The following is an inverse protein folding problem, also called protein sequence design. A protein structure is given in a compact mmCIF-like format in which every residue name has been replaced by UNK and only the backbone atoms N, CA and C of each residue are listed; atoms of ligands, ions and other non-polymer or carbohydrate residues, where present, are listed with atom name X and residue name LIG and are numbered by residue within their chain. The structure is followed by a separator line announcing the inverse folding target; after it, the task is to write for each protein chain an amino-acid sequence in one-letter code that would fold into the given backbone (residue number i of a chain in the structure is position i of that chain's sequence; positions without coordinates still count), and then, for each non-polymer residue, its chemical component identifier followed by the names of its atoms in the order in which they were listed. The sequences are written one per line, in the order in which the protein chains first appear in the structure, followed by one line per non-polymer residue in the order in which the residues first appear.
data_IF_534638683313
#
_entry.id   IF_534638683313
#
_cell.length_a   1.000
_cell.length_b   1.000
_cell.length_c   1.000
_cell.angle_alpha   90.00
_cell.angle_beta   90.00
_cell.angle_gamma   90.00
#
_symmetry.space_group_name_H-M   'P 1'
#
loop_
_entity.id
_entity.type
_entity.pdbx_description
1 polymer ?
#
# COMPACT_ATOMS: atom_id res chain seq x y z
N UNK A 1 23.09 -1.96 19.01
CA UNK A 1 21.59 -1.76 18.08
C UNK A 1 22.43 -2.70 16.42
N UNK A 2 21.66 -3.03 16.34
CA UNK A 2 22.46 -3.91 14.83
C UNK A 2 22.90 -2.53 13.72
N UNK A 3 23.85 -3.26 12.72
CA UNK A 3 24.19 -2.13 12.20
C UNK A 3 22.73 -2.37 10.92
N UNK A 4 22.27 -1.16 10.27
CA UNK A 4 21.37 -1.38 9.30
C UNK A 4 21.86 -1.06 7.66
N UNK A 5 21.10 -1.70 6.78
CA UNK A 5 21.90 -1.55 5.44
C UNK A 5 20.69 -1.14 4.41
N UNK A 6 20.29 -0.36 4.74
CA UNK A 6 18.93 0.18 3.28
C UNK A 6 18.04 0.83 4.24
N UNK A 7 16.37 0.70 3.29
CA UNK A 7 15.05 1.19 3.78
C UNK A 7 14.33 0.35 3.89
N UNK A 8 13.08 0.37 4.98
CA UNK A 8 12.23 -0.92 5.19
C UNK A 8 11.10 -0.65 4.73
N UNK A 9 10.29 -1.23 4.01
CA UNK A 9 9.16 -1.15 3.57
C UNK A 9 9.05 0.22 2.54
N UNK A 10 10.57 -0.07 1.74
CA UNK A 10 10.49 1.23 0.35
C UNK A 10 9.63 1.17 -0.53
N UNK A 11 9.01 -0.62 -1.26
CA UNK A 11 8.08 -0.93 -2.57
C UNK A 11 6.96 -0.81 -1.18
N UNK A 12 6.65 -0.77 -0.69
CA UNK A 12 5.17 -1.18 -0.23
C UNK A 12 4.85 0.11 -0.03
N UNK A 13 5.45 1.49 0.87
CA UNK A 13 5.44 3.03 0.92
C UNK A 13 5.35 3.18 -0.27
N UNK A 14 6.05 3.24 -1.41
CA UNK A 14 5.65 3.76 -2.61
C UNK A 14 4.29 3.34 -2.98
N UNK A 15 3.82 1.80 -2.98
CA UNK A 15 2.88 1.45 -3.56
C UNK A 15 1.01 1.99 -2.65
N UNK A 16 1.41 2.07 -1.44
CA UNK A 16 0.71 2.92 -0.67
C UNK A 16 0.25 4.23 -1.09
N UNK A 17 1.57 5.18 -1.47
CA UNK A 17 1.35 6.72 -2.18
C UNK A 17 0.76 6.20 -3.33
N UNK A 18 0.70 5.46 -4.00
CA UNK A 18 0.97 5.69 -5.44
C UNK A 18 -0.93 5.34 -5.27
N UNK A 19 -1.75 4.35 -4.56
CA UNK A 19 -3.10 3.94 -4.48
C UNK A 19 -3.96 5.01 -3.94
N UNK A 20 -2.99 6.05 -3.12
CA UNK A 20 -3.53 6.37 -2.33
C UNK A 20 -4.00 8.00 -3.27
N UNK A 21 -2.80 8.05 -4.13
CA UNK A 21 -2.89 9.33 -4.85
C UNK A 21 -3.93 9.53 -5.85
N UNK A 22 -4.06 8.05 -6.66
CA UNK A 22 -5.21 7.27 -7.91
C UNK A 22 -6.25 7.64 -6.61
N UNK A 23 -6.59 6.94 -5.90
CA UNK A 23 -8.20 7.00 -4.95
C UNK A 23 -8.71 8.18 -4.91
N UNK A 24 -7.51 9.55 -4.59
CA UNK A 24 -7.79 10.65 -4.17
C UNK A 24 -8.31 11.39 -5.85
N UNK A 25 -7.57 11.07 -6.77
CA UNK A 25 -7.93 11.69 -8.37
C UNK A 25 -9.49 11.08 -8.89
N UNK A 26 -9.62 9.43 -8.72
CA UNK A 26 -10.76 9.09 -8.73
C UNK A 26 -11.93 9.43 -7.99
N UNK A 27 -11.63 9.78 -6.75
CA UNK A 27 -12.64 10.72 -6.26
C UNK A 27 -12.99 12.00 -6.68
N UNK A 28 -11.95 12.96 -6.49
CA UNK A 28 -12.12 14.64 -7.20
C UNK A 28 -13.49 13.88 -8.35
N UNK A 29 -12.28 13.49 -9.41
CA UNK A 29 -13.18 13.19 -10.93
C UNK A 29 -14.50 12.67 -10.67
N UNK A 30 -15.26 12.14 -9.77
CA UNK A 30 -16.57 11.61 -9.15
C UNK A 30 -17.30 12.58 -9.01
N UNK A 31 -16.51 13.54 -8.25
CA UNK A 31 -17.32 14.70 -7.09
C UNK A 31 -17.48 15.40 -8.05
N UNK A 32 -17.05 15.96 -9.38
CA UNK A 32 -16.80 16.75 -9.93
C UNK A 32 -17.84 16.20 -11.22
N UNK A 33 -17.96 15.04 -11.51
CA UNK A 33 -18.55 14.69 -12.62
C UNK A 33 -20.14 14.60 -11.95
N UNK A 34 -20.14 14.19 -10.88
CA UNK A 34 -21.77 14.45 -9.96
C UNK A 34 -22.26 15.54 -10.23
N UNK A 35 -21.37 17.02 -9.96
CA UNK A 35 -22.14 18.41 -9.74
C UNK A 35 -22.20 18.52 -11.52
N UNK A 36 -21.70 18.26 -12.53
CA UNK A 36 -21.54 18.40 -14.16
C UNK A 36 -23.14 17.45 -14.33
N UNK A 37 -23.59 16.71 -13.61
CA UNK A 37 -24.62 15.66 -13.57
C UNK A 37 -26.08 16.82 -13.15
N UNK A 38 -25.91 17.25 -12.09
CA UNK A 38 -26.79 18.28 -11.32
C UNK A 38 -26.79 19.44 -12.17
N UNK A 39 -26.28 20.02 -12.49
CA UNK A 39 -25.89 21.25 -13.31
C UNK A 39 -26.54 21.42 -15.06
N UNK A 40 -26.65 19.63 -15.15
CA UNK A 40 -27.29 19.44 -17.05
C UNK A 40 -28.74 19.37 -16.31
N UNK A 41 -29.48 20.03 -17.66
CA UNK A 41 -30.94 19.58 -17.92
C UNK A 41 -31.25 18.47 -17.76
N UNK A 42 -32.84 18.70 -17.40
CA UNK A 42 -33.31 17.62 -17.38
C UNK A 42 -33.91 16.63 -18.68
N UNK A 43 -33.76 17.73 -19.76
CA UNK A 43 -34.58 17.38 -21.34
C UNK A 43 -33.45 16.46 -21.32
N UNK A 44 -32.15 16.22 -21.53
CA UNK A 44 -30.92 15.98 -21.43
C UNK A 44 -30.53 14.47 -21.05
N UNK A 45 -31.41 13.44 -21.04
CA UNK A 45 -31.89 12.34 -19.86
C UNK A 45 -31.14 11.17 -20.34
N UNK A 46 -30.44 11.05 -21.64
CA UNK A 46 -29.36 10.17 -22.00
C UNK A 46 -28.01 10.21 -21.48
N UNK A 47 -27.28 12.29 -21.97
CA UNK A 47 -26.37 12.04 -21.48
C UNK A 47 -26.09 12.27 -19.86
N UNK A 48 -27.48 12.66 -18.72
CA UNK A 48 -27.07 12.62 -17.42
C UNK A 48 -27.02 11.25 -17.15
N UNK A 49 -27.34 9.85 -17.87
CA UNK A 49 -27.75 8.68 -17.16
C UNK A 49 -26.31 8.26 -17.58
N UNK A 50 -25.39 8.94 -18.69
CA UNK A 50 -24.42 8.41 -19.23
C UNK A 50 -22.63 9.04 -18.31
N UNK A 51 -23.34 10.19 -18.05
CA UNK A 51 -22.10 10.63 -16.87
C UNK A 51 -22.61 9.71 -15.31
N UNK A 52 -23.70 10.02 -14.92
CA UNK A 52 -23.73 9.55 -13.58
C UNK A 52 -23.31 7.56 -13.47
N UNK A 53 -23.22 6.73 -14.71
CA UNK A 53 -23.07 5.41 -14.99
C UNK A 53 -21.13 5.38 -14.31
N UNK A 54 -20.30 6.61 -15.25
CA UNK A 54 -19.52 7.20 -15.00
C UNK A 54 -19.24 7.33 -14.07
N UNK A 55 -19.53 8.32 -13.25
CA UNK A 55 -19.45 8.75 -11.87
C UNK A 55 -19.40 7.79 -10.72
N UNK A 56 -20.32 6.99 -11.13
CA UNK A 56 -20.16 5.45 -10.42
C UNK A 56 -19.03 4.24 -10.83
N UNK A 57 -18.88 4.61 -11.66
CA UNK A 57 -17.77 3.88 -11.99
C UNK A 57 -16.15 3.95 -11.20
N UNK A 58 -16.45 5.49 -11.65
CA UNK A 58 -14.70 5.92 -10.94
C UNK A 58 -15.08 5.64 -9.46
N UNK A 59 -16.07 5.66 -8.69
CA UNK A 59 -16.51 5.46 -6.92
C UNK A 59 -15.75 3.86 -6.49
N UNK A 60 -16.32 3.25 -7.34
CA UNK A 60 -15.62 2.07 -7.58
C UNK A 60 -14.52 1.63 -7.75
N UNK A 61 -14.09 2.42 -8.87
CA UNK A 61 -12.60 2.39 -9.01
C UNK A 61 -11.75 2.82 -7.51
N UNK A 62 -12.04 3.96 -6.79
CA UNK A 62 -11.30 4.49 -6.14
C UNK A 62 -11.70 3.86 -4.99
N UNK A 63 -13.16 2.60 -4.88
CA UNK A 63 -12.87 2.10 -3.76
C UNK A 63 -11.47 0.86 -3.86
N UNK A 64 -11.45 0.40 -4.88
CA UNK A 64 -10.26 -0.71 -5.19
C UNK A 64 -9.12 -0.45 -4.41
N UNK A 65 -8.85 1.24 -5.23
CA UNK A 65 -7.57 1.89 -5.27
C UNK A 65 -7.45 1.91 -3.86
N UNK A 66 -8.40 1.85 -2.55
CA UNK A 66 -8.34 2.91 -0.76
C UNK A 66 -7.92 1.38 -0.36
N UNK A 67 -8.65 -0.10 -1.00
CA UNK A 67 -8.75 -0.95 -0.20
C UNK A 67 -7.38 -1.63 -0.12
N UNK A 68 -6.49 -1.74 -1.89
CA UNK A 68 -4.88 -1.80 -1.99
C UNK A 68 -4.12 -0.64 -0.95
N UNK A 69 -4.41 0.31 -0.93
CA UNK A 69 -3.75 1.78 0.34
C UNK A 69 -3.61 1.04 1.18
N UNK A 70 -4.67 0.24 1.56
CA UNK A 70 -5.21 0.02 3.34
C UNK A 70 -4.20 -1.09 3.54
N UNK A 71 -4.08 -2.32 2.71
CA UNK A 71 -3.52 -3.35 2.68
C UNK A 71 -2.01 -3.17 2.51
N UNK A 72 -1.77 -2.23 1.75
CA UNK A 72 -0.23 -1.85 2.10
C UNK A 72 0.11 -1.50 2.86
N UNK A 73 -0.70 -0.45 3.38
CA UNK A 73 -0.31 0.05 4.68
C UNK A 73 0.11 -0.53 5.75
N UNK A 74 -0.99 -1.34 6.16
CA UNK A 74 -0.97 -2.54 6.91
C UNK A 74 0.48 -3.54 7.14
N UNK A 75 1.36 -4.04 5.52
CA UNK A 75 2.45 -4.47 5.17
C UNK A 75 3.38 -3.84 5.99
N UNK A 76 3.31 -2.31 5.65
CA UNK A 76 4.43 -0.97 5.89
C UNK A 76 4.57 -1.34 7.45
N UNK A 77 3.02 -1.17 8.55
CA UNK A 77 3.34 -0.99 9.70
C UNK A 77 3.84 -2.35 10.14
N UNK A 78 3.59 -3.74 9.58
CA UNK A 78 3.95 -5.23 10.41
C UNK A 78 5.68 -5.29 10.09
N UNK A 79 6.42 -4.66 9.09
CA UNK A 79 7.78 -4.43 8.50
C UNK A 79 8.29 -3.91 9.47
N UNK A 80 7.93 -2.05 9.85
CA UNK A 80 8.32 -1.40 10.69
C UNK A 80 7.87 -1.53 12.37
N UNK A 81 7.23 -2.84 12.39
CA UNK A 81 7.51 -3.28 13.65
C UNK A 81 8.36 -4.45 13.97
N UNK A 82 8.44 -5.41 12.80
CA UNK A 82 9.95 -6.51 13.33
C UNK A 82 10.88 -5.41 12.83
N UNK A 83 11.23 -4.58 12.16
CA UNK A 83 12.53 -3.94 11.82
C UNK A 83 13.03 -3.10 13.90
N UNK A 84 11.90 -2.23 14.43
CA UNK A 84 12.51 -2.19 15.18
C UNK A 84 12.94 -2.94 16.32
N UNK A 85 12.25 -4.28 16.47
CA UNK A 85 12.85 -5.61 17.35
C UNK A 85 14.30 -5.99 16.48
N UNK A 86 14.62 -5.94 15.35
CA UNK A 86 15.54 -6.01 14.56
C UNK A 86 16.61 -5.34 14.88
N UNK A 87 16.45 -3.91 15.03
CA UNK A 87 17.32 -2.96 15.54
C UNK A 87 17.87 -2.89 16.30
N UNK A 88 17.33 -3.52 17.77
CA UNK A 88 17.62 -3.58 19.27
C UNK A 88 18.43 -4.58 19.39
N UNK A 89 19.12 -5.60 18.25
CA UNK A 89 20.03 -6.70 18.25
C UNK A 89 21.47 -5.79 18.51
N UNK A 90 21.96 -7.26 19.08
CA UNK A 90 23.70 -6.42 19.21
C UNK A 90 24.36 -6.21 17.78
N UNK A 91 25.38 -5.53 18.37
CA UNK A 91 26.55 -4.67 17.13
C UNK A 91 26.55 -5.82 15.85
N UNK A 92 26.97 -7.11 16.34
CA UNK A 92 27.46 -8.17 15.63
C UNK A 92 26.46 -8.49 14.35
N UNK A 93 24.91 -7.73 14.67
CA UNK A 93 24.46 -7.99 13.88
C UNK A 93 24.39 -7.53 12.73
N UNK A 94 23.64 -7.79 11.37
CA UNK A 94 23.61 -7.00 10.39
C UNK A 94 22.07 -7.11 9.94
N UNK A 95 21.55 -5.96 9.51
CA UNK A 95 19.79 -6.49 8.79
C UNK A 95 20.20 -5.34 7.61
N UNK A 96 19.99 -6.03 6.60
CA UNK A 96 19.59 -5.69 5.33
C UNK A 96 17.82 -5.89 4.76
N UNK A 97 16.93 -4.74 5.13
CA UNK A 97 16.06 -4.51 4.82
C UNK A 97 15.33 -4.60 3.30
N UNK A 98 13.90 -4.85 2.64
CA UNK A 98 13.77 -4.89 1.30
C UNK A 98 15.25 -5.52 0.16
N UNK A 99 15.22 -6.80 0.30
CA UNK A 99 16.68 -7.36 -0.09
C UNK A 99 15.41 -7.81 -1.89
N UNK A 100 15.73 -7.05 -3.00
CA UNK A 100 15.54 -7.84 -4.13
C UNK A 100 15.79 -8.93 -4.73
N UNK A 101 15.86 -10.28 -5.17
CA UNK A 101 16.30 -11.24 -5.52
C UNK A 101 15.41 -11.39 -7.53
N UNK A 102 16.22 -11.98 -7.93
CA UNK A 102 15.76 -12.54 -9.38
C UNK A 102 14.09 -12.66 -9.36
N UNK A 103 13.89 -13.47 -8.50
CA UNK A 103 12.58 -13.60 -8.48
C UNK A 103 12.09 -13.63 -7.10
N UNK A 104 11.17 -12.09 -7.01
CA UNK A 104 10.64 -11.63 -5.57
C UNK A 104 11.49 -10.97 -5.04
N UNK A 105 10.99 -10.88 -3.53
CA UNK A 105 11.89 -10.13 -2.55
C UNK A 105 11.96 -10.78 -1.19
N UNK A 106 12.60 -10.15 -0.25
CA UNK A 106 12.58 -10.58 1.05
C UNK A 106 12.82 -9.77 1.98
N UNK A 107 11.65 -9.50 3.07
CA UNK A 107 11.45 -8.08 3.78
C UNK A 107 12.49 -8.03 4.80
N UNK A 108 13.04 -8.79 5.09
CA UNK A 108 14.50 -8.90 5.93
C UNK A 108 15.63 -10.00 5.49
N UNK A 109 16.53 -9.52 5.41
CA UNK A 109 17.70 -10.80 5.51
C UNK A 109 18.61 -9.84 6.67
N UNK A 110 18.52 -10.95 8.09
CA UNK A 110 19.99 -10.84 9.01
C UNK A 110 21.03 -11.39 9.20
N UNK A 111 22.21 -11.02 9.16
CA UNK A 111 23.69 -11.75 9.80
C UNK A 111 24.28 -11.69 10.82
N UNK A 112 24.23 -12.72 11.48
CA UNK A 112 25.04 -12.40 12.64
C UNK A 112 26.02 -13.36 12.92
N UNK A 113 26.24 -14.15 14.09
CA UNK A 113 27.40 -14.70 14.60
C UNK A 113 26.80 -16.26 14.40
N UNK A 114 25.80 -16.37 14.58
CA UNK A 114 24.95 -17.83 14.29
C UNK A 114 24.60 -17.75 12.76
N UNK A 115 24.49 -16.97 11.94
CA UNK A 115 24.02 -17.61 10.55
C UNK A 115 23.43 -16.57 10.20
N UNK A 116 23.11 -17.19 8.94
CA UNK A 116 22.20 -15.70 8.04
C UNK A 116 20.20 -16.35 8.03
N UNK A 117 19.51 -15.41 8.69
CA UNK A 117 18.35 -15.52 8.52
C UNK A 117 17.74 -14.47 7.46
N UNK A 118 17.03 -15.32 6.60
CA UNK A 118 15.45 -14.77 5.75
C UNK A 118 14.23 -14.07 6.87
N UNK A 119 13.82 -13.24 6.67
CA UNK A 119 12.39 -13.31 7.67
C UNK A 119 11.73 -12.38 6.36
N UNK A 120 9.98 -13.35 6.43
CA UNK A 120 9.28 -12.90 5.85
C UNK A 120 8.19 -12.39 6.84
N UNK A 121 7.34 -11.14 6.64
CA UNK A 121 6.74 -10.76 7.16
C UNK A 121 5.55 -10.31 6.67
N UNK A 122 4.58 -11.05 7.72
CA UNK A 122 3.00 -11.21 7.26
C UNK A 122 2.03 -10.23 8.76
N UNK A 123 1.38 -9.20 8.68
CA UNK A 123 0.61 -8.44 9.17
C UNK A 123 -0.66 -8.71 9.16
N UNK A 124 -1.28 -9.62 10.48
CA UNK A 124 -2.38 -9.87 10.66
C UNK A 124 -2.80 -9.74 11.84
N UNK A 125 -4.65 -9.70 12.33
CA UNK A 125 -5.42 -8.97 12.94
C UNK A 125 -6.71 -10.25 12.90
N UNK A 126 -7.03 -10.78 14.09
CA UNK A 126 -7.68 -11.51 14.50
C UNK A 126 -8.54 -13.12 13.90
N UNK A 127 -6.72 -13.96 13.36
CA UNK A 127 -6.64 -15.48 12.82
C UNK A 127 -7.27 -15.83 11.39
N UNK A 128 -7.27 -14.30 10.84
CA UNK A 128 -7.04 -14.19 9.07
C UNK A 128 -6.07 -13.71 8.96
N UNK A 129 -4.87 -14.52 7.70
CA UNK A 129 -3.78 -13.81 6.61
C UNK A 129 -5.05 -13.02 5.76
N UNK A 130 -5.14 -11.53 5.56
CA UNK A 130 -4.98 -11.35 4.90
C UNK A 130 -3.97 -10.20 4.16
#
# INVERSE_FOLDING_TARGET
MARIHGRVAARLTKLTRTYSYLALVLILSSSILTLVVALTPLEKLIFRLLLTLTSVTLIIGAGICTKRAVGYRKGVRGEMEVFRRLKSLPRSYHVFPDVDLFKGDIDFVVVGPTGVFAIEVKYWKGGRLI
#
